data_IF_007591789218
#
_entry.id   IF_007591789218
#
_cell.length_a   1.000
_cell.length_b   1.000
_cell.length_c   1.000
_cell.angle_alpha   90.00
_cell.angle_beta   90.00
_cell.angle_gamma   90.00
#
_symmetry.space_group_name_H-M   'P 1'
#
loop_
_entity.id
_entity.type
_entity.pdbx_description
1 polymer ?
#
# COMPACT_ATOMS: atom_id res chain seq x y z
N UNK A 1 9.26 -8.33 15.59
CA UNK A 1 7.75 -7.83 14.28
C UNK A 1 7.31 -7.02 14.68
N UNK A 2 6.68 -5.92 13.92
CA UNK A 2 5.62 -5.20 13.84
C UNK A 2 4.29 -5.47 13.22
N UNK A 3 3.02 -6.14 14.06
CA UNK A 3 1.98 -6.63 13.87
C UNK A 3 0.80 -5.43 13.97
N UNK A 4 0.19 -5.44 12.59
CA UNK A 4 -1.02 -4.07 12.24
C UNK A 4 -2.30 -5.25 13.22
N UNK A 5 -3.02 -4.45 13.99
CA UNK A 5 -4.49 -4.91 14.28
C UNK A 5 -5.28 -5.01 13.02
N UNK A 6 -6.33 -5.86 13.09
CA UNK A 6 -7.33 -6.10 11.63
C UNK A 6 -7.69 -4.89 11.13
N UNK A 7 -8.04 -3.75 11.56
CA UNK A 7 -8.43 -2.49 11.34
C UNK A 7 -7.73 -1.71 10.40
N UNK A 8 -6.28 -1.65 11.26
CA UNK A 8 -5.14 -0.61 10.68
C UNK A 8 -4.66 -1.78 9.57
N UNK A 9 -4.42 -2.80 9.43
CA UNK A 9 -4.11 -4.27 8.32
C UNK A 9 -5.27 -3.89 7.35
N UNK A 10 -6.24 -3.59 7.70
CA UNK A 10 -8.03 -3.54 6.36
C UNK A 10 -7.18 -2.47 5.66
N UNK A 11 -7.18 -1.10 6.54
CA UNK A 11 -7.17 0.39 6.03
C UNK A 11 -5.44 0.18 5.24
N UNK A 12 -4.66 -0.50 5.39
CA UNK A 12 -3.11 -0.69 5.04
C UNK A 12 -3.47 -1.37 3.71
N UNK A 13 -4.16 -2.57 3.38
CA UNK A 13 -4.20 -3.42 2.61
C UNK A 13 -5.25 -2.20 0.99
N UNK A 14 -6.36 -1.79 1.52
CA UNK A 14 -7.32 -1.06 0.78
C UNK A 14 -6.30 0.18 0.16
N UNK A 15 -5.48 0.49 0.90
CA UNK A 15 -4.46 1.64 0.02
C UNK A 15 -3.84 1.24 -0.51
N UNK A 16 -2.97 0.00 -0.22
CA UNK A 16 -1.80 -0.45 -1.16
C UNK A 16 -2.46 -1.00 -2.56
N UNK A 17 -3.81 -1.41 -2.32
CA UNK A 17 -4.83 -1.62 -3.86
C UNK A 17 -4.95 -0.36 -4.66
N UNK A 18 -5.11 0.15 -3.50
CA UNK A 18 -5.92 1.68 -4.39
C UNK A 18 -4.54 2.25 -5.14
N UNK A 19 -3.39 3.03 -4.43
CA UNK A 19 -2.44 3.26 -5.13
C UNK A 19 -1.35 2.70 -5.97
N UNK A 20 -1.79 1.17 -6.15
CA UNK A 20 -0.90 0.30 -6.80
C UNK A 20 -1.61 0.05 -8.09
N UNK A 21 -3.29 0.03 -8.26
CA UNK A 21 -4.23 -0.09 -9.10
C UNK A 21 -3.65 -2.18 -9.48
N UNK A 22 -3.45 -2.28 -8.63
CA UNK A 22 -3.00 -3.94 -8.84
C UNK A 22 -4.02 -4.74 -9.59
N UNK A 23 -5.00 -4.57 -9.13
CA UNK A 23 -6.24 -5.39 -9.12
C UNK A 23 -7.66 -4.54 -10.15
N UNK A 24 -7.27 -3.53 -10.90
CA UNK A 24 -7.83 -2.66 -11.48
C UNK A 24 -7.88 -3.19 -13.38
N UNK A 25 -8.46 -3.88 -13.64
CA UNK A 25 -8.72 -4.30 -15.03
C UNK A 25 -10.12 -4.10 -15.71
N UNK A 26 -9.60 -3.95 -17.46
CA UNK A 26 -11.12 -3.78 -18.17
C UNK A 26 -10.87 -5.61 -18.15
N UNK A 27 -10.38 -6.39 -17.83
CA UNK A 27 -10.23 -7.92 -17.91
C UNK A 27 -10.84 -8.21 -16.30
N UNK A 28 -12.02 -9.02 -17.30
CA UNK A 28 -12.87 -9.31 -16.22
C UNK A 28 -13.27 -9.31 -14.42
N UNK A 29 -14.46 -8.53 -14.37
CA UNK A 29 -15.33 -9.42 -13.39
C UNK A 29 -14.71 -8.60 -11.84
N UNK A 30 -14.09 -7.81 -12.05
CA UNK A 30 -13.24 -7.03 -9.94
C UNK A 30 -14.34 -5.81 -10.33
N UNK A 31 -15.62 -5.77 -9.13
CA UNK A 31 -15.35 -4.56 -8.54
C UNK A 31 -14.73 -4.07 -8.11
N UNK A 32 -14.33 -2.33 -8.44
CA UNK A 32 -13.40 -1.71 -7.24
C UNK A 32 -13.59 -1.07 -5.75
N UNK A 33 -14.30 -2.47 -5.13
CA UNK A 33 -14.55 -2.13 -3.62
C UNK A 33 -14.38 -3.55 -3.26
N UNK A 34 -14.19 -4.94 -3.77
CA UNK A 34 -13.94 -6.23 -3.91
C UNK A 34 -12.80 -6.95 -3.22
N UNK A 35 -12.41 -6.82 -1.80
CA UNK A 35 -11.11 -7.65 -1.56
C UNK A 35 -10.43 -8.59 -2.26
N UNK A 36 -9.07 -8.78 -2.83
CA UNK A 36 -8.51 -9.72 -3.51
C UNK A 36 -9.11 -11.18 -2.66
N UNK A 37 -9.57 -12.37 -3.30
CA UNK A 37 -10.13 -13.28 -2.79
C UNK A 37 -8.68 -14.05 -1.65
N UNK A 38 -7.30 -13.71 -2.11
CA UNK A 38 -6.61 -13.58 -1.09
C UNK A 38 -5.70 -12.37 -1.12
N UNK A 39 -5.69 -12.03 0.50
CA UNK A 39 -4.46 -10.36 0.34
C UNK A 39 -3.25 -10.98 0.55
N UNK A 40 -2.54 -10.15 0.99
CA UNK A 40 -1.36 -10.04 1.06
C UNK A 40 -1.01 -9.90 2.75
N UNK A 41 -2.11 -9.82 4.00
CA UNK A 41 -2.40 -10.53 4.65
C UNK A 41 -2.53 -11.88 4.99
N UNK A 42 -3.11 -12.61 4.11
CA UNK A 42 -3.39 -14.22 3.82
C UNK A 42 -1.90 -14.96 4.15
N UNK A 43 -1.30 -14.51 3.27
CA UNK A 43 0.52 -14.55 2.93
C UNK A 43 1.26 -14.69 4.07
N UNK A 44 0.85 -13.31 5.04
CA UNK A 44 1.97 -13.21 6.13
C UNK A 44 1.25 -14.05 7.24
N UNK A 45 -0.09 -14.42 6.89
CA UNK A 45 -0.53 -15.22 8.37
C UNK A 45 -0.07 -16.56 8.25
N UNK A 46 -0.10 -17.01 6.82
CA UNK A 46 0.52 -18.22 6.51
C UNK A 46 1.75 -18.59 6.74
N UNK A 47 2.85 -17.50 6.55
CA UNK A 47 4.39 -17.48 6.68
C UNK A 47 4.24 -17.42 8.32
N UNK A 48 3.69 -16.76 9.44
CA UNK A 48 3.86 -17.09 10.55
C UNK A 48 3.23 -18.50 11.29
N UNK A 49 2.09 -18.83 10.42
CA UNK A 49 1.71 -20.39 11.16
C UNK A 49 2.41 -21.50 10.96
N UNK A 50 3.41 -21.33 9.54
CA UNK A 50 4.33 -22.25 8.92
C UNK A 50 5.43 -21.89 10.50
N UNK A 51 5.84 -20.58 10.34
CA UNK A 51 7.35 -20.52 11.09
C UNK A 51 7.13 -20.66 12.57
N UNK A 52 6.19 -20.43 13.35
CA UNK A 52 5.58 -20.80 14.71
C UNK A 52 5.12 -22.03 15.34
N UNK A 53 4.47 -22.56 14.50
CA UNK A 53 4.67 -23.92 14.73
C UNK A 53 5.18 -25.32 14.42
N UNK A 54 5.03 -26.07 15.84
CA UNK A 54 5.72 -27.15 15.83
C UNK A 54 5.52 -28.19 14.59
N UNK A 55 4.08 -28.12 14.00
CA UNK A 55 3.84 -28.87 13.34
C UNK A 55 2.99 -28.37 12.14
N UNK A 56 2.98 -28.80 10.96
CA UNK A 56 1.95 -28.12 9.85
C UNK A 56 1.26 -29.31 9.06
N UNK A 57 0.27 -29.93 9.41
CA UNK A 57 -0.12 -31.11 9.24
C UNK A 57 -1.07 -30.55 7.57
N UNK A 58 -1.11 -30.98 6.60
CA UNK A 58 -2.02 -30.39 5.71
C UNK A 58 -2.95 -31.50 5.27
N UNK A 59 -3.04 -32.74 5.51
CA UNK A 59 -3.69 -33.58 4.81
C UNK A 59 -4.12 -34.58 6.37
N UNK A 60 -5.04 -34.73 6.60
CA UNK A 60 -5.96 -35.48 7.55
C UNK A 60 -6.34 -37.01 6.60
N UNK A 61 -6.21 -37.95 7.56
CA UNK A 61 -6.19 -39.59 7.37
C UNK A 61 -7.32 -40.00 8.26
N UNK A 62 -8.67 -40.07 7.72
CA UNK A 62 -10.02 -40.64 8.71
C UNK A 62 -10.35 -41.77 8.25
N UNK A 63 -10.63 -42.61 9.04
CA UNK A 63 -11.09 -44.32 9.15
C UNK A 63 -12.58 -44.13 8.76
N UNK A 64 -12.57 -44.51 7.23
CA UNK A 64 -14.55 -44.55 7.06
C UNK A 64 -15.20 -46.23 7.37
N UNK A 65 -16.36 -46.21 7.69
CA UNK A 65 -16.49 -47.73 8.11
C UNK A 65 -16.63 -48.77 7.38
N UNK A 66 -16.77 -48.46 5.91
CA UNK A 66 -17.07 -48.99 4.70
C UNK A 66 -15.56 -49.91 4.12
N UNK A 67 -14.11 -48.98 4.42
CA UNK A 67 -13.59 -49.86 3.66
C UNK A 67 -11.85 -49.23 3.94
N UNK A 68 -11.27 -50.40 4.56
CA UNK A 68 -9.82 -49.66 5.36
C UNK A 68 -9.00 -49.02 4.36
N UNK A 69 -9.36 -47.79 3.42
CA UNK A 69 -8.94 -47.01 2.78
C UNK A 69 -9.30 -45.94 2.98
N UNK A 70 -8.37 -45.40 3.95
CA UNK A 70 -8.52 -43.86 4.10
C UNK A 70 -8.65 -42.76 3.41
N UNK A 71 -10.19 -42.24 3.93
CA UNK A 71 -10.16 -41.20 2.93
C UNK A 71 -9.25 -40.08 3.24
N UNK A 72 -8.74 -38.83 2.03
CA UNK A 72 -7.30 -38.26 2.42
C UNK A 72 -8.45 -36.49 2.71
N UNK A 73 -8.18 -36.49 3.97
CA UNK A 73 -9.29 -34.81 3.65
C UNK A 73 -8.09 -33.41 3.71
N UNK A 74 -8.57 -32.76 3.49
CA UNK A 74 -7.76 -31.30 3.47
C UNK A 74 -7.92 -30.53 4.87
N UNK A 75 -6.91 -30.87 5.36
CA UNK A 75 -6.92 -29.81 6.83
C UNK A 75 -7.45 -28.11 6.75
N UNK A 76 -7.91 -27.58 7.57
CA UNK A 76 -7.78 -25.98 7.18
C UNK A 76 -6.99 -25.70 6.89
N UNK A 77 -5.19 -25.95 7.36
CA UNK A 77 -3.98 -25.42 7.33
C UNK A 77 -3.65 -25.77 5.81
N UNK A 78 -4.10 -26.95 5.29
CA UNK A 78 -3.70 -27.47 3.99
C UNK A 78 -4.60 -26.63 2.86
N UNK A 79 -6.12 -26.38 3.11
CA UNK A 79 -7.34 -25.62 2.42
C UNK A 79 -5.89 -24.31 2.34
N UNK A 80 -5.71 -23.71 3.53
CA UNK A 80 -5.49 -22.05 2.76
C UNK A 80 -3.92 -21.70 1.98
N UNK A 81 -3.14 -22.75 2.53
CA UNK A 81 -1.93 -23.49 1.67
C UNK A 81 -2.24 -23.14 0.31
N UNK A 82 -2.99 -24.25 0.25
CA UNK A 82 -3.60 -24.41 -1.70
C UNK A 82 -4.02 -23.27 -2.20
N UNK A 83 -5.32 -22.58 -1.32
CA UNK A 83 -5.71 -21.70 -1.77
C UNK A 83 -4.27 -20.49 -2.14
N UNK A 84 -3.87 -20.22 -1.20
CA UNK A 84 -2.12 -19.16 -1.54
C UNK A 84 -1.30 -19.86 -2.77
N UNK A 85 -1.20 -20.91 -2.96
CA UNK A 85 -0.54 -21.26 -4.05
C UNK A 85 -1.24 -21.51 -5.59
N UNK A 86 -2.62 -21.49 -5.51
CA UNK A 86 -3.38 -21.17 -6.66
C UNK A 86 -3.61 -19.74 -7.14
N UNK A 87 -3.46 -18.93 -5.68
CA UNK A 87 -2.99 -17.23 -6.17
C UNK A 87 -1.61 -16.75 -6.36
N UNK A 88 -0.87 -16.99 -6.24
CA UNK A 88 0.06 -16.75 -6.68
C UNK A 88 0.54 -16.41 -8.22
N UNK A 89 0.03 -17.27 -9.70
CA UNK A 89 0.09 -17.43 -10.65
C UNK A 89 -0.68 -15.57 -10.84
N UNK A 90 -1.44 -15.51 -10.44
CA UNK A 90 -2.55 -14.38 -10.66
C UNK A 90 -2.10 -12.93 -9.83
N UNK A 91 -1.44 -13.41 -8.61
CA UNK A 91 -1.38 -12.13 -7.91
C UNK A 91 -0.18 -10.90 -8.57
N UNK A 92 -0.71 -9.86 -8.86
CA UNK A 92 -0.34 -9.25 -9.65
C UNK A 92 1.45 -8.40 -8.77
N UNK A 93 1.56 -8.47 -7.58
CA UNK A 93 2.80 -8.73 -7.00
C UNK A 93 3.28 -9.36 -6.67
N UNK A 94 3.58 -10.16 -7.09
CA UNK A 94 4.00 -11.82 -7.07
C UNK A 94 4.00 -12.32 -8.56
N UNK A 95 3.69 -11.56 -10.15
CA UNK A 95 3.56 -11.88 -10.83
C UNK A 95 5.35 -10.92 -11.55
N UNK A 96 5.51 -10.48 -11.11
CA UNK A 96 6.46 -9.50 -11.39
C UNK A 96 6.27 -8.56 -12.44
N UNK A 97 4.55 -8.09 -12.19
CA UNK A 97 4.06 -6.84 -13.08
C UNK A 97 4.78 -5.76 -12.77
N UNK A 98 5.04 -5.43 -11.46
CA UNK A 98 5.62 -4.47 -11.12
C UNK A 98 7.31 -4.40 -11.17
N UNK A 99 7.22 -4.08 -11.94
CA UNK A 99 8.95 -3.80 -11.50
C UNK A 99 10.20 -3.13 -10.93
N UNK A 100 9.32 -2.38 -10.28
CA UNK A 100 10.08 -1.19 -8.98
C UNK A 100 9.77 -1.80 -7.78
N UNK A 101 8.43 -2.66 -7.51
CA UNK A 101 7.90 -3.14 -6.07
C UNK A 101 8.56 -4.41 -5.46
N UNK A 102 8.88 -3.52 -4.06
CA UNK A 102 9.65 -4.98 -3.29
C UNK A 102 8.50 -5.24 -2.16
N UNK A 103 8.05 -6.63 -2.17
CA UNK A 103 7.47 -7.01 -1.22
C UNK A 103 7.77 -7.38 0.72
N UNK A 104 7.38 -7.57 1.45
CA UNK A 104 7.83 -7.57 2.34
C UNK A 104 8.00 -9.03 2.70
N UNK A 105 9.23 -9.19 3.38
CA UNK A 105 10.42 -10.33 3.11
C UNK A 105 9.90 -11.13 3.87
N UNK A 106 9.29 -11.54 4.96
CA UNK A 106 8.35 -12.78 4.93
C UNK A 106 7.48 -13.49 4.14
N UNK A 107 6.86 -12.55 3.00
CA UNK A 107 5.89 -12.65 1.79
C UNK A 107 7.02 -13.65 1.22
N UNK A 108 7.83 -12.45 0.69
CA UNK A 108 8.70 -13.12 -0.60
C UNK A 108 9.59 -14.36 -0.20
N UNK A 109 10.03 -14.86 0.87
CA UNK A 109 10.59 -15.69 1.25
C UNK A 109 9.92 -17.10 1.22
N UNK A 110 8.94 -16.68 1.17
CA UNK A 110 7.40 -17.75 1.00
C UNK A 110 7.45 -18.37 -0.40
N UNK A 111 7.21 -17.13 -0.41
CA UNK A 111 6.95 -17.03 -2.41
C UNK A 111 8.26 -17.61 -3.22
N UNK A 112 9.26 -17.50 -2.82
CA UNK A 112 10.44 -18.21 -3.81
C UNK A 112 10.64 -20.06 -3.52
N UNK A 113 10.34 -19.93 -1.45
CA UNK A 113 10.89 -21.23 -1.55
C UNK A 113 9.31 -22.11 -2.14
N UNK A 114 8.45 -21.99 -2.27
CA UNK A 114 7.03 -22.33 -2.82
C UNK A 114 7.74 -22.62 -4.50
N UNK A 115 7.89 -21.64 -4.96
CA UNK A 115 8.57 -21.83 -6.42
C UNK A 115 9.88 -23.03 -6.24
N UNK A 116 10.45 -22.79 -5.34
CA UNK A 116 11.48 -23.55 -5.20
C UNK A 116 11.56 -25.22 -4.99
N UNK A 117 10.73 -25.15 -4.43
CA UNK A 117 9.49 -26.69 -3.92
C UNK A 117 8.69 -27.30 -5.08
N UNK A 118 8.71 -26.27 -6.28
CA UNK A 118 7.96 -26.71 -6.93
C UNK A 118 6.25 -26.87 -6.71
N UNK A 119 6.12 -25.84 -5.64
CA UNK A 119 4.79 -26.41 -4.95
C UNK A 119 3.37 -26.09 -5.91
N UNK A 120 3.45 -24.69 -6.38
CA UNK A 120 2.92 -23.81 -7.65
C UNK A 120 2.49 -24.75 -8.65
N UNK A 121 3.20 -25.76 -8.82
CA UNK A 121 2.93 -26.82 -10.61
C UNK A 121 2.82 -28.08 -10.30
N UNK A 122 2.73 -28.31 -8.86
CA UNK A 122 2.63 -29.63 -7.81
C UNK A 122 1.31 -30.52 -8.44
N UNK A 123 1.38 -31.82 -9.04
CA UNK A 123 -0.24 -32.13 -9.40
C UNK A 123 -0.59 -32.78 -8.11
N UNK A 124 -1.61 -32.34 -7.93
CA UNK A 124 -2.53 -32.69 -6.70
C UNK A 124 -3.08 -34.15 -6.83
N UNK A 125 -2.91 -35.02 -8.12
CA UNK A 125 -3.01 -36.31 -7.56
C UNK A 125 -2.32 -36.95 -7.26
N UNK A 126 -0.80 -36.64 -6.84
CA UNK A 126 0.22 -37.40 -6.14
C UNK A 126 0.10 -37.44 -4.64
N UNK A 127 -0.99 -37.21 -3.78
CA UNK A 127 -1.27 -36.37 -2.47
C UNK A 127 -0.03 -36.74 -1.46
N UNK A 128 0.52 -38.27 -1.80
CA UNK A 128 1.94 -38.31 -0.58
C UNK A 128 2.69 -37.73 -0.70
N UNK A 129 3.14 -37.73 -2.15
CA UNK A 129 4.26 -37.07 -2.45
C UNK A 129 4.08 -35.46 -2.27
N UNK A 130 3.13 -35.16 -1.96
CA UNK A 130 2.64 -33.58 -2.11
C UNK A 130 3.08 -33.07 -0.61
N UNK A 131 2.67 -33.62 0.33
CA UNK A 131 2.74 -33.85 2.14
C UNK A 131 4.41 -33.94 2.22
N UNK A 132 5.10 -35.12 1.26
CA UNK A 132 6.55 -34.98 1.86
C UNK A 132 7.08 -33.79 1.24
N UNK A 133 6.74 -33.36 0.17
CA UNK A 133 7.14 -31.97 -0.48
C UNK A 133 6.95 -30.73 0.11
N UNK A 134 5.96 -30.38 1.31
CA UNK A 134 5.34 -29.45 1.69
C UNK A 134 5.98 -29.29 2.94
N UNK A 135 6.51 -30.34 3.62
CA UNK A 135 7.10 -30.93 5.03
C UNK A 135 8.57 -29.91 4.54
N UNK A 136 9.15 -30.92 3.73
CA UNK A 136 10.31 -30.35 2.87
C UNK A 136 10.30 -28.87 2.59
N UNK A 137 9.61 -27.69 2.23
CA UNK A 137 9.06 -26.59 1.92
C UNK A 137 8.97 -25.63 3.56
N UNK A 138 8.13 -26.73 4.40
CA UNK A 138 7.80 -25.78 5.68
C UNK A 138 9.43 -25.84 6.64
N UNK A 139 10.13 -26.78 6.37
CA UNK A 139 11.24 -27.09 7.15
C UNK A 139 12.11 -25.75 6.76
N UNK A 140 12.32 -25.99 5.08
CA UNK A 140 13.01 -25.07 4.75
C UNK A 140 12.90 -23.57 4.88
N UNK A 141 11.60 -22.92 4.61
CA UNK A 141 10.83 -21.97 5.58
C UNK A 141 11.70 -21.59 6.88
N UNK A 142 11.53 -22.63 7.71
CA UNK A 142 11.61 -22.14 8.96
C UNK A 142 13.32 -22.25 9.32
N UNK A 143 13.89 -22.91 8.80
CA UNK A 143 15.56 -22.88 8.46
C UNK A 143 15.62 -21.02 8.19
N UNK A 144 15.91 -21.01 6.77
CA UNK A 144 15.58 -19.60 6.79
C UNK A 144 15.31 -18.30 7.21
N UNK A 145 14.50 -18.69 7.37
CA UNK A 145 13.64 -17.30 8.10
C UNK A 145 14.18 -16.97 9.62
N UNK A 146 15.31 -17.87 10.41
CA UNK A 146 16.35 -18.13 11.13
C UNK A 146 17.80 -17.55 11.00
N UNK A 147 17.95 -17.23 9.57
CA UNK A 147 19.51 -17.10 9.23
C UNK A 147 19.21 -15.68 9.45
N UNK A 148 20.67 -15.23 9.94
CA UNK A 148 20.91 -14.49 10.45
C UNK A 148 21.01 -12.95 9.23
N UNK A 149 20.98 -13.27 8.31
CA UNK A 149 20.84 -11.97 6.93
C UNK A 149 19.11 -11.86 6.71
N UNK A 150 18.36 -13.15 6.67
CA UNK A 150 16.83 -12.84 6.82
C UNK A 150 16.49 -11.92 8.23
N UNK A 151 17.22 -12.24 9.52
CA UNK A 151 16.53 -11.46 10.02
C UNK A 151 17.23 -9.95 10.25
N UNK A 152 18.51 -10.05 9.74
CA UNK A 152 18.60 -8.28 9.50
C UNK A 152 17.94 -7.57 8.52
N UNK A 153 17.39 -8.25 7.50
CA UNK A 153 16.57 -7.83 6.42
C UNK A 153 15.36 -7.62 6.90
N UNK A 154 14.13 -8.34 7.45
CA UNK A 154 13.12 -8.22 8.50
C UNK A 154 13.03 -7.12 9.41
N UNK A 155 14.26 -7.18 10.19
CA UNK A 155 14.68 -5.62 11.40
C UNK A 155 14.71 -4.55 11.01
N UNK A 156 15.18 -4.96 9.58
CA UNK A 156 15.85 -2.87 8.69
C UNK A 156 14.08 -2.69 8.46
N UNK A 157 13.39 -3.63 7.45
CA UNK A 157 12.01 -3.65 7.28
C UNK A 157 11.09 -3.06 8.29
N UNK A 158 11.26 -3.57 9.36
CA UNK A 158 10.44 -3.25 10.33
C UNK A 158 10.82 -1.51 11.26
N UNK A 159 12.21 -1.51 11.25
CA UNK A 159 12.95 -0.50 12.17
C UNK A 159 11.93 1.01 10.96
N UNK A 160 12.11 0.77 9.40
CA UNK A 160 11.75 1.78 8.84
C UNK A 160 10.89 1.96 8.50
N UNK A 161 9.80 0.85 8.53
CA UNK A 161 8.65 1.22 8.71
C UNK A 161 7.83 1.80 10.30
N UNK A 162 8.60 1.69 11.02
CA UNK A 162 8.67 2.13 12.46
C UNK A 162 8.91 3.43 12.62
N UNK A 163 9.89 3.82 12.28
CA UNK A 163 10.25 5.11 11.89
C UNK A 163 9.42 6.06 11.02
N UNK A 164 8.90 5.80 9.67
CA UNK A 164 7.75 6.17 9.52
C UNK A 164 6.57 6.72 9.95
N UNK A 165 6.22 5.33 10.78
CA UNK A 165 4.94 5.65 11.82
C UNK A 165 5.11 6.94 13.14
N UNK A 166 6.73 6.74 13.24
CA UNK A 166 7.06 7.59 14.62
C UNK A 166 6.86 9.21 14.20
N UNK A 167 7.47 9.61 12.87
CA UNK A 167 7.64 10.69 11.78
C UNK A 167 6.01 11.34 11.57
N UNK A 168 5.12 10.26 11.24
CA UNK A 168 4.05 10.48 10.93
C UNK A 168 3.03 10.87 12.37
N UNK A 169 3.37 10.02 13.02
CA UNK A 169 2.81 10.52 14.17
C UNK A 169 2.99 12.02 15.03
N UNK A 170 4.06 12.31 15.04
CA UNK A 170 3.96 13.60 15.49
C UNK A 170 4.19 14.77 14.79
N UNK A 171 4.13 14.36 13.38
CA UNK A 171 3.10 15.43 12.58
C UNK A 171 1.66 15.41 12.62
N UNK A 172 1.33 14.37 13.05
CA UNK A 172 -0.39 14.13 13.65
C UNK A 172 -0.69 15.54 14.90
N UNK A 173 0.33 14.69 15.22
CA UNK A 173 -0.10 15.52 17.08
C UNK A 173 0.08 17.02 16.70
N UNK A 174 0.86 17.63 15.89
CA UNK A 174 1.32 18.93 16.40
C UNK A 174 0.04 19.83 14.86
N UNK A 175 -0.14 19.12 13.91
CA UNK A 175 -1.36 19.34 13.39
C UNK A 175 -2.49 19.40 14.20
N UNK A 176 -2.73 18.16 15.10
CA UNK A 176 -3.64 18.28 16.28
C UNK A 176 -3.71 19.64 17.25
N UNK A 177 -2.29 19.34 17.51
CA UNK A 177 -2.47 21.12 18.49
C UNK A 177 -2.54 21.99 18.00
N UNK A 178 -2.20 22.37 16.56
CA UNK A 178 -2.16 23.23 15.74
C UNK A 178 -3.19 24.16 15.60
N UNK A 179 -4.53 23.18 14.99
CA UNK A 179 -5.69 23.19 14.82
C UNK A 179 -6.88 22.16 15.19
N UNK A 180 -7.61 21.62 16.38
CA UNK A 180 -8.37 20.78 16.55
C UNK A 180 -9.74 20.16 15.53
N UNK A 181 -9.73 21.05 14.57
CA UNK A 181 -10.75 20.92 13.22
C UNK A 181 -9.98 21.24 11.98
N UNK A 182 -10.05 20.34 11.07
CA UNK A 182 -9.34 20.53 9.42
C UNK A 182 -9.75 19.45 8.86
N UNK A 183 -9.29 20.26 7.71
CA UNK A 183 -9.91 19.02 6.40
C UNK A 183 -8.58 18.22 5.52
N UNK A 184 -8.76 17.25 5.29
CA UNK A 184 -7.24 16.55 4.37
C UNK A 184 -7.64 16.42 2.90
N UNK A 185 -7.04 17.55 2.02
CA UNK A 185 -7.06 17.42 0.40
C UNK A 185 -6.04 16.62 0.61
N UNK A 186 -6.13 16.22 -1.16
CA UNK A 186 -5.05 15.26 -1.81
C UNK A 186 -4.94 15.60 -3.52
N UNK A 187 -3.69 15.25 -3.76
CA UNK A 187 -3.37 16.33 -5.28
C UNK A 187 -2.25 15.22 -5.77
N UNK A 188 -3.13 14.19 -7.19
CA UNK A 188 -1.70 13.60 -7.75
C UNK A 188 -1.20 13.91 -8.51
N UNK A 189 0.00 13.89 -8.05
CA UNK A 189 1.29 14.54 -9.65
C UNK A 189 1.37 13.68 -9.78
N UNK A 190 1.46 13.47 -11.58
CA UNK A 190 1.61 11.42 -11.97
C UNK A 190 2.67 11.68 -13.11
N UNK A 191 3.12 10.88 -13.75
CA UNK A 191 4.32 10.89 -15.20
C UNK A 191 4.46 9.41 -15.64
N UNK A 192 4.35 8.99 -16.48
CA UNK A 192 4.65 8.01 -17.11
C UNK A 192 6.24 7.74 -17.12
N UNK A 193 6.63 5.95 -16.78
CA UNK A 193 7.94 5.82 -17.38
C UNK A 193 8.20 6.12 -18.98
N UNK A 194 9.19 7.17 -19.23
CA UNK A 194 9.76 7.50 -20.35
C UNK A 194 10.30 5.81 -20.87
N UNK A 195 10.08 5.45 -21.98
CA UNK A 195 11.34 4.38 -22.43
C UNK A 195 12.46 4.77 -23.07
N UNK A 196 13.87 4.42 -23.37
CA UNK A 196 14.12 4.73 -24.10
C UNK A 196 14.70 4.80 -25.47
N UNK A 197 13.35 4.57 -25.77
CA UNK A 197 12.92 4.80 -27.57
C UNK A 197 12.58 5.88 -27.32
N UNK A 198 11.93 6.98 -26.43
CA UNK A 198 11.17 7.71 -26.54
C UNK A 198 12.22 9.21 -27.16
N UNK A 199 13.94 8.78 -26.20
CA UNK A 199 14.64 10.31 -26.50
C UNK A 199 15.39 9.57 -28.04
N UNK A 200 14.45 10.09 -28.55
CA UNK A 200 15.37 10.34 -29.71
C UNK A 200 16.51 11.64 -30.13
N UNK A 201 17.31 11.60 -29.35
CA UNK A 201 17.71 12.65 -29.31
C UNK A 201 19.61 12.55 -28.67
N UNK A 202 20.56 13.97 -29.22
CA UNK A 202 21.68 13.74 -29.22
C UNK A 202 22.26 13.13 -27.92
N UNK A 203 23.27 11.95 -27.61
CA UNK A 203 23.67 12.04 -26.18
C UNK A 203 24.66 12.73 -25.92
N UNK A 204 25.09 14.17 -26.50
CA UNK A 204 26.44 14.40 -26.09
C UNK A 204 26.09 15.90 -25.78
N UNK A 205 24.75 16.34 -25.50
CA UNK A 205 24.04 18.39 -25.43
C UNK A 205 22.93 18.18 -24.39
N UNK A 206 22.73 16.63 -23.87
CA UNK A 206 21.38 16.85 -22.96
C UNK A 206 21.67 15.78 -21.89
N UNK A 207 21.79 16.51 -20.10
CA UNK A 207 21.44 15.63 -19.46
C UNK A 207 19.93 15.26 -19.36
N UNK A 208 19.28 14.09 -19.61
CA UNK A 208 18.02 13.19 -18.98
C UNK A 208 17.35 13.50 -18.27
N UNK A 209 16.65 14.25 -17.99
CA UNK A 209 15.48 14.75 -16.77
C UNK A 209 14.79 13.35 -16.56
N UNK A 210 14.88 12.99 -15.25
CA UNK A 210 14.38 11.68 -15.04
C UNK A 210 13.13 11.72 -14.65
N UNK A 211 11.89 11.15 -14.58
CA UNK A 211 10.38 10.76 -14.37
C UNK A 211 10.72 11.70 -12.74
N UNK A 212 10.97 10.96 -11.85
CA UNK A 212 11.44 11.55 -10.46
C UNK A 212 11.98 13.24 -10.76
N UNK A 213 12.91 13.85 -11.45
CA UNK A 213 13.08 15.03 -11.48
C UNK A 213 11.70 15.89 -12.07
N UNK A 214 11.37 15.22 -12.21
CA UNK A 214 9.38 16.05 -13.28
C UNK A 214 8.74 16.61 -11.98
N UNK A 215 8.71 14.81 -11.45
CA UNK A 215 7.61 14.73 -10.36
C UNK A 215 8.24 15.78 -9.05
N UNK A 216 9.43 15.51 -9.05
CA UNK A 216 9.37 16.70 -7.39
C UNK A 216 9.73 17.30 -7.92
N UNK A 217 10.33 18.13 -9.38
CA UNK A 217 9.84 19.77 -9.59
C UNK A 217 8.50 20.45 -9.80
N UNK A 218 7.69 19.69 -10.14
CA UNK A 218 6.15 19.97 -9.82
C UNK A 218 5.32 19.62 -8.72
N UNK A 219 5.63 18.93 -8.19
CA UNK A 219 5.44 18.71 -6.82
C UNK A 219 5.93 20.05 -5.65
N UNK A 220 7.21 20.45 -5.98
CA UNK A 220 7.89 21.29 -5.53
C UNK A 220 7.47 22.83 -5.43
N UNK A 221 6.83 23.09 -6.72
CA UNK A 221 6.32 24.56 -7.01
C UNK A 221 4.65 24.41 -6.48
N UNK A 222 4.63 23.35 -6.19
CA UNK A 222 2.79 23.36 -5.55
C UNK A 222 2.82 23.31 -3.99
N UNK A 223 3.97 22.94 -3.60
CA UNK A 223 4.20 23.05 -2.26
C UNK A 223 4.41 24.47 -1.52
N UNK A 224 5.57 25.26 -2.44
CA UNK A 224 6.07 26.48 -2.40
C UNK A 224 4.67 27.29 -2.90
N UNK A 225 3.90 27.23 -3.84
CA UNK A 225 2.78 28.12 -3.82
C UNK A 225 1.38 28.52 -2.88
N UNK A 226 1.23 26.74 -2.21
CA UNK A 226 0.58 26.71 -1.73
C UNK A 226 1.07 27.39 0.33
N UNK A 227 2.90 27.29 0.28
CA UNK A 227 3.12 27.65 1.81
C UNK A 227 2.97 28.61 1.99
N UNK A 228 3.30 29.77 0.45
CA UNK A 228 3.65 31.25 0.54
C UNK A 228 2.41 31.84 0.96
N UNK A 229 1.28 31.42 0.21
CA UNK A 229 -0.37 31.88 0.59
C UNK A 229 -0.55 31.49 1.92
N UNK A 230 -0.09 31.02 2.72
CA UNK A 230 -0.28 29.94 3.73
C UNK A 230 -1.21 30.58 4.54
N UNK A 231 -0.99 32.19 4.68
CA UNK A 231 -1.79 32.80 5.90
C UNK A 231 -3.44 33.13 5.40
N UNK A 232 -3.51 32.75 3.97
CA UNK A 232 -5.22 32.60 3.22
C UNK A 232 -5.15 31.13 3.01
N UNK A 233 -4.56 30.03 3.14
CA UNK A 233 -4.89 28.44 2.92
C UNK A 233 -5.34 28.22 3.87
N UNK A 234 -4.91 28.34 5.54
CA UNK A 234 -4.44 27.73 6.53
C UNK A 234 -4.29 26.62 6.49
N UNK A 235 -2.95 26.33 5.65
CA UNK A 235 -2.23 25.07 5.70
C UNK A 235 -1.90 24.64 7.08
N UNK A 236 -1.85 24.07 7.70
CA UNK A 236 -1.36 23.52 8.78
C UNK A 236 -0.42 22.57 8.56
N UNK A 237 -0.44 21.81 7.52
CA UNK A 237 0.64 20.93 7.07
C UNK A 237 0.64 20.19 5.86
N UNK A 238 1.28 19.72 5.51
CA UNK A 238 2.54 19.38 4.02
C UNK A 238 2.59 17.82 4.45
N UNK A 239 2.03 16.59 3.75
CA UNK A 239 2.76 15.57 3.29
C UNK A 239 2.68 15.14 1.93
N UNK A 240 3.95 14.41 1.28
CA UNK A 240 4.12 14.05 0.07
C UNK A 240 4.49 12.23 0.24
N UNK A 241 3.71 11.81 -0.77
CA UNK A 241 3.10 10.17 -0.64
C UNK A 241 3.68 9.55 -2.27
N UNK A 242 5.24 9.08 -2.50
CA UNK A 242 5.32 8.08 -3.47
C UNK A 242 4.72 7.27 -3.89
N UNK A 243 4.07 7.30 -4.67
CA UNK A 243 2.98 5.91 -5.74
C UNK A 243 3.81 5.36 -6.91
N UNK A 244 3.11 3.98 -7.25
CA UNK A 244 3.15 3.85 -8.96
C UNK A 244 2.40 3.15 -8.98
N UNK A 245 1.57 2.72 -9.67
CA UNK A 245 0.37 1.90 -10.31
C UNK A 245 1.39 0.34 -11.08
N UNK A 246 0.12 -0.12 -11.99
CA UNK A 246 0.45 -1.34 -12.52
C UNK A 246 0.83 -1.06 -13.66
N UNK A 247 -0.01 -0.23 -14.30
CA UNK A 247 0.35 0.50 -16.04
C UNK A 247 2.00 1.56 -15.54
N UNK A 248 2.82 0.89 -14.64
CA UNK A 248 4.12 1.68 -14.46
C UNK A 248 4.17 3.43 -13.91
N UNK A 249 3.27 3.58 -13.96
CA UNK A 249 3.12 5.73 -13.75
C UNK A 249 3.89 5.75 -12.38
N UNK A 250 4.83 6.69 -12.21
CA UNK A 250 4.91 6.92 -11.02
C UNK A 250 4.27 8.68 -10.73
N UNK A 251 4.29 8.58 -9.06
CA UNK A 251 3.63 9.57 -8.52
C UNK A 251 4.00 10.07 -7.35
N UNK A 252 3.67 11.44 -7.16
CA UNK A 252 3.94 11.82 -5.69
C UNK A 252 2.45 12.54 -5.51
N UNK A 253 1.66 11.86 -4.31
CA UNK A 253 0.45 12.57 -3.81
C UNK A 253 1.29 13.48 -3.13
N UNK A 254 0.57 15.14 -2.98
CA UNK A 254 0.75 15.97 -2.29
C UNK A 254 -0.89 15.67 -1.33
N UNK A 255 -0.81 15.81 0.21
CA UNK A 255 -1.62 15.74 1.14
C UNK A 255 -1.63 16.82 2.00
N UNK A 256 -2.91 17.98 1.84
CA UNK A 256 -2.73 18.94 2.74
C UNK A 256 -3.67 19.45 3.67
N UNK A 257 -3.24 19.26 4.90
CA UNK A 257 -4.03 19.51 5.98
C UNK A 257 -4.00 21.06 6.06
N UNK A 258 -5.85 20.95 6.36
CA UNK A 258 -6.06 22.28 6.07
C UNK A 258 -6.72 22.76 7.55
N UNK A 259 -6.75 24.00 8.06
CA UNK A 259 -7.47 24.26 9.54
C UNK A 259 -8.70 24.46 8.84
N UNK A 260 -9.55 24.50 9.67
CA UNK A 260 -11.06 24.94 10.08
C UNK A 260 -11.08 25.91 10.85
N UNK A 261 -12.06 27.25 11.00
CA UNK A 261 -12.44 27.72 12.33
C UNK A 261 -14.13 27.63 12.59
N UNK A 262 -14.73 27.01 11.97
CA UNK A 262 -16.55 26.07 11.75
C UNK A 262 -16.62 25.21 11.32
N UNK A 263 -17.85 24.17 11.34
CA UNK A 263 -18.38 23.35 11.20
C UNK A 263 -19.30 23.60 10.06
N UNK A 264 -18.82 25.00 9.49
CA UNK A 264 -20.47 25.14 8.72
C UNK A 264 -19.61 24.42 6.96
N UNK A 265 -20.82 23.94 6.09
CA UNK A 265 -20.19 23.32 5.00
C UNK A 265 -19.95 24.64 3.90
N UNK A 266 -18.53 24.39 3.34
CA UNK A 266 -18.38 25.83 1.71
C UNK A 266 -17.69 24.71 1.00
N UNK A 267 -18.39 24.59 -0.23
CA UNK A 267 -17.39 23.97 -1.46
C UNK A 267 -16.30 24.20 -1.66
N UNK A 268 -15.57 23.20 -1.59
CA UNK A 268 -14.25 23.13 -1.37
C UNK A 268 -13.61 23.66 -2.90
N UNK A 269 -14.32 24.13 -3.97
CA UNK A 269 -13.88 24.88 -5.18
C UNK A 269 -13.99 26.42 -4.43
N UNK A 270 -14.45 26.62 -3.97
CA UNK A 270 -14.64 27.95 -2.93
C UNK A 270 -13.86 28.32 -2.12
N UNK A 271 -12.90 27.92 -1.74
CA UNK A 271 -11.61 27.23 -1.22
C UNK A 271 -10.29 27.95 -1.67
N UNK A 272 -9.61 28.91 -0.32
CA UNK A 272 -8.06 29.56 -1.30
C UNK A 272 -7.14 28.61 -1.76
N UNK A 273 -7.17 27.40 -0.96
CA UNK A 273 -6.57 26.08 -1.38
C UNK A 273 -6.79 25.74 -2.65
N UNK A 274 -7.48 25.59 -3.30
CA UNK A 274 -8.74 25.12 -4.78
C UNK A 274 -8.33 25.98 -5.64
N UNK A 275 -7.92 27.44 -5.29
CA UNK A 275 -7.84 28.61 -5.81
C UNK A 275 -5.83 28.98 -6.31
N UNK A 276 -5.44 28.24 -5.31
CA UNK A 276 -3.69 28.34 -5.63
C UNK A 276 -2.99 27.04 -6.25
N UNK A 277 -4.43 25.87 -6.15
CA UNK A 277 -3.66 24.73 -6.69
C UNK A 277 -4.17 24.64 -7.81
N UNK A 278 -5.05 25.22 -8.37
CA UNK A 278 -5.96 24.89 -9.81
C UNK A 278 -5.27 25.41 -10.71
N UNK A 279 -4.37 26.31 -10.69
CA UNK A 279 -3.22 26.65 -11.87
C UNK A 279 -2.44 25.84 -12.20
N UNK A 280 -2.17 24.73 -11.39
CA UNK A 280 -1.04 23.38 -11.18
C UNK A 280 -1.92 22.30 -12.13
N UNK A 281 -3.57 22.38 -12.18
CA UNK A 281 -4.18 21.41 -12.77
C UNK A 281 -4.40 20.84 -13.71
N UNK A 282 -3.76 20.09 -14.42
CA UNK A 282 -4.23 19.80 -15.96
C UNK A 282 -3.62 18.36 -16.02
N UNK A 283 -4.28 17.70 -17.09
CA UNK A 283 -4.14 16.49 -17.91
C UNK A 283 -3.29 16.57 -19.44
N UNK A 284 -2.30 16.46 -19.40
CA UNK A 284 -1.60 16.50 -20.94
C UNK A 284 -0.42 15.47 -20.87
N UNK A 285 -0.55 14.84 -22.28
CA UNK A 285 0.38 13.61 -22.45
C UNK A 285 0.48 12.56 -21.50
N UNK A 286 1.87 12.62 -21.03
CA UNK A 286 2.52 11.56 -20.08
C UNK A 286 2.55 11.78 -19.10
N UNK A 287 2.32 12.98 -18.40
CA UNK A 287 1.99 13.95 -17.20
C UNK A 287 1.02 14.23 -16.92
N UNK A 288 0.38 14.22 -15.49
CA UNK A 288 -0.87 14.95 -15.03
C UNK A 288 -0.91 15.46 -13.65
N UNK A 289 -1.59 16.46 -13.21
CA UNK A 289 -1.83 17.07 -12.05
C UNK A 289 -3.11 16.95 -11.50
N UNK A 290 -3.71 16.17 -10.72
CA UNK A 290 -5.47 16.13 -10.80
C UNK A 290 -5.65 15.96 -9.32
N UNK A 291 -6.54 16.60 -9.10
CA UNK A 291 -7.42 16.31 -7.56
C UNK A 291 -7.84 14.59 -7.21
N UNK A 292 -7.23 14.15 -6.32
CA UNK A 292 -7.31 12.43 -6.07
C UNK A 292 -7.83 11.94 -4.69
N UNK A 293 -8.69 11.21 -4.44
CA UNK A 293 -9.06 10.75 -3.48
C UNK A 293 -7.69 9.56 -3.10
N UNK A 294 -8.15 9.66 -1.37
CA UNK A 294 -7.38 8.50 -0.97
C UNK A 294 -8.11 7.44 -0.36
N UNK A 295 -7.93 6.31 -0.02
CA UNK A 295 -8.95 4.79 -0.43
C UNK A 295 -9.53 4.70 0.61
N UNK A 296 -9.70 5.07 1.51
CA UNK A 296 -10.43 6.00 2.85
C UNK A 296 -11.08 7.22 2.74
N UNK A 297 -11.22 8.21 2.01
CA UNK A 297 -11.92 9.57 2.20
C UNK A 297 -11.24 9.99 0.63
N UNK A 298 -12.76 10.89 0.15
CA UNK A 298 -13.18 11.51 -1.10
C UNK A 298 -11.87 12.86 -1.05
N UNK A 299 -11.64 12.87 -2.10
CA UNK A 299 -10.81 14.01 -2.49
C UNK A 299 -11.11 15.75 -1.88
N UNK A 300 -12.34 15.81 -1.38
CA UNK A 300 -13.20 16.75 -0.99
C UNK A 300 -13.83 17.55 -2.05
N UNK A 301 -14.01 17.35 -3.91
CA UNK A 301 -14.35 17.16 -4.69
C UNK A 301 -15.68 16.85 -4.52
N UNK A 302 -16.00 15.54 -3.89
CA UNK A 302 -17.76 14.67 -4.25
C UNK A 302 -18.56 15.23 -3.05
N UNK A 303 -19.93 15.16 -3.29
CA UNK A 303 -20.89 15.26 -2.18
C UNK A 303 -21.08 14.27 -1.50
N UNK A 304 -21.65 14.92 -0.67
CA UNK A 304 -21.64 13.88 1.08
C UNK A 304 -21.86 12.62 0.74
N UNK A 305 -21.60 11.71 1.81
CA UNK A 305 -22.23 10.80 1.91
C UNK A 305 -23.02 10.31 2.88
N UNK A 306 -24.16 10.57 3.40
CA UNK A 306 -25.14 11.03 4.83
C UNK A 306 -24.19 11.98 5.07
N UNK A 307 -24.40 13.11 4.50
CA UNK A 307 -23.94 14.57 5.31
C UNK A 307 -22.91 14.76 6.10
N UNK A 308 -21.85 13.92 5.61
CA UNK A 308 -20.40 13.45 6.53
C UNK A 308 -19.21 13.86 5.16
N UNK A 309 -18.62 14.80 5.23
CA UNK A 309 -17.21 14.98 4.36
C UNK A 309 -15.99 14.22 4.87
N UNK A 310 -15.56 12.87 4.61
CA UNK A 310 -14.91 11.55 5.13
C UNK A 310 -13.70 12.82 4.75
N UNK A 311 -13.14 13.99 4.21
CA UNK A 311 -12.21 14.52 4.77
C UNK A 311 -12.34 15.45 5.79
N UNK A 312 -13.33 15.67 6.32
CA UNK A 312 -13.26 16.76 7.65
C UNK A 312 -13.04 15.87 9.14
N UNK A 313 -12.41 16.25 9.75
CA UNK A 313 -11.72 16.24 11.19
C UNK A 313 -11.93 17.22 11.76
N UNK A 314 -12.87 16.75 13.04
CA UNK A 314 -12.33 17.24 14.54
C UNK A 314 -12.58 16.85 15.69
N UNK A 315 -11.28 17.08 16.60
CA UNK A 315 -11.28 16.19 17.39
C UNK A 315 -12.48 16.16 19.28
N UNK A 316 -13.38 16.59 18.47
CA UNK A 316 -14.51 16.60 19.40
C UNK A 316 -15.74 15.33 19.04
N UNK A 317 -15.34 14.95 17.42
CA UNK A 317 -16.04 14.34 16.83
C UNK A 317 -16.19 12.75 17.61
N UNK A 318 -17.32 12.48 17.29
CA UNK A 318 -17.66 10.39 18.00
C UNK A 318 -16.42 10.00 16.86
N UNK A 319 -15.83 8.92 17.57
CA UNK A 319 -15.04 8.02 17.18
C UNK A 319 -13.66 8.37 15.99
N UNK A 320 -13.44 9.83 16.57
CA UNK A 320 -12.44 10.54 16.09
C UNK A 320 -11.31 9.87 15.80
N UNK A 321 -10.74 9.30 17.29
CA UNK A 321 -9.50 8.40 17.32
C UNK A 321 -9.64 7.01 15.58
N UNK A 322 -10.07 6.69 15.71
CA UNK A 322 -10.61 5.65 14.52
C UNK A 322 -10.53 5.79 13.33
N UNK A 323 -10.70 7.12 12.96
CA UNK A 323 -11.06 7.81 11.38
C UNK A 323 -9.52 8.33 11.40
N UNK A 324 -8.85 9.34 12.56
CA UNK A 324 -7.38 9.11 12.18
C UNK A 324 -6.59 8.00 12.19
N UNK A 325 -7.00 7.20 12.93
CA UNK A 325 -5.98 5.80 12.63
C UNK A 325 -6.14 4.87 11.39
N UNK A 326 -7.66 5.39 10.46
CA UNK A 326 -7.75 4.90 9.08
C UNK A 326 -6.83 5.82 8.30
N UNK A 327 -7.27 6.95 8.32
CA UNK A 327 -5.86 7.86 7.80
C UNK A 327 -4.54 7.62 7.84
N UNK A 328 -4.23 7.53 9.59
CA UNK A 328 -2.38 7.43 8.97
C UNK A 328 -2.58 5.98 8.17
N UNK A 329 -2.99 4.88 8.83
CA UNK A 329 -2.91 3.37 7.57
C UNK A 329 -2.78 3.63 6.05
N UNK A 330 -3.80 4.38 6.11
CA UNK A 330 -3.94 4.87 4.20
C UNK A 330 -2.98 5.49 3.96
N UNK A 331 -2.19 6.23 4.83
CA UNK A 331 -0.89 7.03 4.44
C UNK A 331 0.18 6.23 4.37
N UNK A 332 0.43 5.24 6.10
CA UNK A 332 2.12 5.25 5.89
C UNK A 332 1.65 3.45 5.89
N UNK A 333 0.51 2.93 5.93
CA UNK A 333 0.66 1.86 6.11
C UNK A 333 0.87 1.05 4.79
N UNK A 334 0.89 1.15 3.39
CA UNK A 334 1.51 0.43 2.14
C UNK A 334 2.96 0.12 2.52
N UNK A 335 3.93 0.83 3.30
CA UNK A 335 4.80 0.28 3.73
C UNK A 335 5.07 -0.35 4.73
N UNK A 336 4.38 -1.12 5.30
CA UNK A 336 4.10 -2.12 5.81
C UNK A 336 4.67 -3.51 4.64
N UNK A 337 3.42 -3.69 3.63
CA UNK A 337 3.27 -4.43 2.83
C UNK A 337 4.26 -4.55 1.51
N UNK A 338 4.17 -3.10 0.74
CA UNK A 338 5.42 -2.71 -0.05
C UNK A 338 5.92 -1.78 -0.20
N UNK A 339 6.99 -1.42 -0.92
CA UNK A 339 8.42 -0.37 -0.85
C UNK A 339 8.49 -0.41 -2.22
N UNK A 340 8.97 0.80 -2.99
CA UNK A 340 9.45 0.95 -3.91
C UNK A 340 11.40 0.58 -4.06
N UNK A 341 12.07 -0.28 -4.56
CA UNK A 341 13.71 -0.51 -4.92
C UNK A 341 14.84 0.44 -4.29
N UNK A 342 14.30 1.50 -4.58
CA UNK A 342 15.11 2.63 -4.51
C UNK A 342 14.77 4.40 -3.19
N UNK A 343 13.76 3.41 -2.42
CA UNK A 343 13.08 4.22 -1.61
C UNK A 343 13.14 4.05 -0.43
N UNK A 344 13.18 4.24 0.98
CA UNK A 344 13.52 3.43 2.47
C UNK A 344 11.89 3.71 3.16
N UNK A 345 11.49 4.96 2.68
CA UNK A 345 9.91 5.57 2.91
C UNK A 345 9.73 6.44 2.02
N UNK A 346 8.15 6.08 1.31
CA UNK A 346 7.43 6.37 0.27
C UNK A 346 6.89 7.80 0.78
N UNK A 347 6.85 7.90 2.76
CA UNK A 347 6.13 8.91 2.57
C UNK A 347 7.13 10.23 3.54
N UNK A 348 7.14 11.27 3.29
CA UNK A 348 7.51 12.32 3.86
C UNK A 348 7.04 13.81 4.14
N UNK A 349 7.18 14.43 5.03
CA UNK A 349 6.51 15.72 5.76
C UNK A 349 7.23 16.32 5.02
N UNK A 350 6.59 17.51 4.24
CA UNK A 350 7.13 18.63 3.43
C UNK A 350 7.06 19.25 4.29
N UNK A 351 6.37 19.91 4.71
CA UNK A 351 5.63 21.37 5.37
C UNK A 351 4.96 21.35 7.13
N UNK A 352 5.67 22.18 8.17
CA UNK A 352 5.34 21.90 9.57
C UNK A 352 4.71 23.51 9.89
N UNK A 353 3.64 23.63 10.59
CA UNK A 353 3.10 24.74 11.43
C UNK A 353 3.73 24.91 12.82
N UNK A 354 5.09 23.77 12.96
CA UNK A 354 5.31 23.64 14.04
C UNK A 354 6.96 24.42 14.49
#
# INVERSE_FOLDING_TARGET
MIKLQPDESYASLLSTHHITQAYIQPFIGYTPNNRPSVGLDDYLKLYCMIAENKTFKIISKQPTYECLVPHVYLTPKGVNLLKIIQDIPMNPFLTGKFSDVIIRPEIKLMVDLLHKHTLINFPLGMYQQFEAVVDGFCQDLKVRSKTRDFVSLTNHWDSSFGNSRKAYNRFEDAVLYSNPMFQVHSLLVSAEFMSVDDFSMNPRTFAPVTVDDILQKTSSKIIEAVWENNAKNMTVGIVSKQETNIQGFKSIRLIFFVAREDTDFSPFAESQLYTDVEPFVFREGKTSVVWSDIACMNSGVEPLVYDIESNFYDSNQNYIGMRLTTLKYSLIGPEYWVRFKYTNTTLKVEKSSY
#
